data_IF_888855182807
#
_entry.id   IF_888855182807
#
_cell.length_a   1.000
_cell.length_b   1.000
_cell.length_c   1.000
_cell.angle_alpha   90.00
_cell.angle_beta   90.00
_cell.angle_gamma   90.00
#
_symmetry.space_group_name_H-M   'P 1'
#
loop_
_entity.id
_entity.type
_entity.pdbx_description
1 polymer ?
#
# COMPACT_ATOMS: atom_id res chain seq x y z
N UNK A 1 -18.08 48.86 -9.16
CA UNK A 1 -16.75 49.32 -8.83
C UNK A 1 -15.85 48.73 -7.21
N UNK A 2 -14.87 47.75 -7.19
CA UNK A 2 -14.56 47.01 -5.61
C UNK A 2 -15.41 46.04 -5.03
N UNK A 3 -15.68 45.26 -4.70
CA UNK A 3 -14.32 44.12 -4.35
C UNK A 3 -14.51 44.28 -2.86
N UNK A 4 -14.96 43.25 -1.98
CA UNK A 4 -14.75 43.39 -0.41
C UNK A 4 -14.81 41.98 -0.38
N UNK A 5 -13.61 41.27 -0.57
CA UNK A 5 -13.35 40.10 0.25
C UNK A 5 -13.00 39.60 1.66
N UNK A 6 -13.36 39.01 2.37
CA UNK A 6 -12.62 39.10 3.75
C UNK A 6 -12.98 37.13 3.96
N UNK A 7 -11.90 36.50 3.60
CA UNK A 7 -11.63 34.89 3.73
C UNK A 7 -12.03 35.05 5.19
N UNK A 8 -13.17 33.96 5.36
CA UNK A 8 -13.03 33.00 6.59
C UNK A 8 -12.14 31.64 6.46
N UNK A 9 -10.75 31.73 6.31
CA UNK A 9 -9.82 30.30 6.38
C UNK A 9 -10.15 29.90 7.97
N UNK A 10 -10.86 28.89 7.99
CA UNK A 10 -11.15 28.27 9.15
C UNK A 10 -9.53 28.00 9.47
N UNK A 11 -9.43 27.74 10.84
CA UNK A 11 -8.44 27.84 12.16
C UNK A 11 -8.73 26.48 12.23
N UNK A 12 -8.61 25.46 11.66
CA UNK A 12 -8.80 24.09 12.47
C UNK A 12 -7.58 24.03 12.90
N UNK A 13 -7.82 23.31 14.77
CA UNK A 13 -6.13 23.52 15.05
C UNK A 13 -5.76 22.16 14.38
N UNK A 14 -4.23 22.31 13.98
CA UNK A 14 -3.70 21.24 13.10
C UNK A 14 -3.66 19.90 14.59
N UNK A 15 -4.13 19.05 14.36
CA UNK A 15 -4.13 17.71 15.26
C UNK A 15 -2.25 17.35 14.91
N UNK A 16 -1.97 17.40 16.36
CA UNK A 16 -0.45 16.83 16.47
C UNK A 16 0.04 15.44 15.31
N UNK A 17 0.87 16.18 14.58
CA UNK A 17 1.51 14.74 14.00
C UNK A 17 1.08 13.74 14.59
N UNK A 18 0.68 12.38 13.97
CA UNK A 18 0.56 11.35 14.77
C UNK A 18 2.16 10.68 15.21
N UNK A 19 1.96 10.37 16.71
CA UNK A 19 3.62 9.49 16.69
C UNK A 19 3.29 8.40 15.92
N UNK A 20 4.79 8.64 15.11
CA UNK A 20 5.50 7.29 14.06
C UNK A 20 5.19 6.60 14.49
N UNK A 21 4.56 4.97 14.56
CA UNK A 21 4.42 3.80 15.22
C UNK A 21 6.02 2.79 14.64
N UNK A 22 6.09 2.21 15.62
CA UNK A 22 7.01 1.38 15.27
C UNK A 22 6.91 0.80 14.30
N UNK A 23 7.17 0.95 12.88
CA UNK A 23 6.47 -0.43 11.74
C UNK A 23 7.11 -2.04 11.78
N UNK A 24 8.93 -1.84 12.89
CA UNK A 24 9.11 -3.37 12.81
C UNK A 24 8.23 -4.31 13.67
N UNK A 25 7.61 -3.04 14.90
CA UNK A 25 6.69 -4.32 15.96
C UNK A 25 5.20 -4.62 15.49
N UNK A 26 5.20 -4.28 14.26
CA UNK A 26 3.68 -5.13 13.76
C UNK A 26 4.20 -6.24 12.90
N UNK A 27 3.80 -7.20 13.53
CA UNK A 27 3.51 -8.63 13.21
C UNK A 27 2.55 -9.02 12.44
N UNK A 28 1.50 -8.18 12.10
CA UNK A 28 0.02 -8.99 11.97
C UNK A 28 -0.34 -7.64 10.47
N UNK A 29 -0.40 -8.45 9.36
CA UNK A 29 -1.19 -7.62 8.24
C UNK A 29 -1.89 -6.47 8.59
N UNK A 30 -3.29 -7.21 9.00
CA UNK A 30 -4.50 -6.36 9.45
C UNK A 30 -4.34 -5.04 10.17
N UNK A 31 -3.54 -4.80 11.64
CA UNK A 31 -2.75 -3.98 11.69
C UNK A 31 -2.12 -2.87 11.08
N UNK A 32 -1.10 -3.84 10.20
CA UNK A 32 -0.34 -2.99 9.50
C UNK A 32 -0.85 -1.82 8.22
N UNK A 33 -2.14 -2.75 8.45
CA UNK A 33 -2.90 -2.28 7.10
C UNK A 33 -3.86 -0.63 7.56
N UNK A 34 -3.82 -0.73 8.81
CA UNK A 34 -5.22 0.03 9.82
C UNK A 34 -3.87 1.12 10.06
N UNK A 35 -2.73 1.11 10.44
CA UNK A 35 -2.09 2.23 10.89
C UNK A 35 -1.42 3.00 9.26
N UNK A 36 -1.01 1.63 8.49
CA UNK A 36 -1.13 2.22 7.04
C UNK A 36 -1.98 3.59 6.62
N UNK A 37 -3.27 3.06 6.89
CA UNK A 37 -4.31 4.12 6.04
C UNK A 37 -4.38 5.36 6.95
N UNK A 38 -3.39 5.92 7.97
CA UNK A 38 -3.35 7.06 9.20
C UNK A 38 -2.33 7.71 8.45
N UNK A 39 -1.53 7.07 7.17
CA UNK A 39 -0.10 7.80 6.95
C UNK A 39 -0.28 8.78 5.97
N UNK A 40 -1.59 9.56 5.55
CA UNK A 40 -1.28 10.76 4.78
C UNK A 40 -0.36 12.01 5.18
N UNK A 41 0.37 11.99 6.21
CA UNK A 41 0.97 13.09 6.80
C UNK A 41 2.71 12.64 6.69
N UNK A 42 3.11 11.30 6.28
CA UNK A 42 4.17 10.68 5.59
C UNK A 42 4.70 11.17 4.23
N UNK A 43 5.83 11.20 4.12
CA UNK A 43 6.34 11.59 2.39
C UNK A 43 6.15 9.96 2.11
N UNK A 44 6.08 10.27 0.37
CA UNK A 44 6.32 9.09 -0.68
C UNK A 44 7.40 7.83 0.28
N UNK A 45 8.77 8.74 0.27
CA UNK A 45 10.15 8.05 0.92
C UNK A 45 9.52 7.16 1.92
N UNK A 46 8.96 7.56 3.24
CA UNK A 46 9.12 7.73 4.44
C UNK A 46 7.77 6.59 4.62
N UNK A 47 6.73 6.45 3.72
CA UNK A 47 6.23 5.67 3.23
C UNK A 47 6.36 4.12 2.50
N UNK A 48 7.12 4.67 1.49
CA UNK A 48 8.16 3.34 1.31
C UNK A 48 9.02 2.22 2.39
N UNK A 49 9.80 3.15 2.77
CA UNK A 49 10.48 2.61 4.13
C UNK A 49 9.93 2.07 5.42
N UNK A 50 9.22 2.65 5.68
CA UNK A 50 8.32 2.13 6.99
C UNK A 50 6.97 1.27 6.87
N UNK A 51 5.58 1.55 6.28
CA UNK A 51 4.67 0.63 5.78
C UNK A 51 4.91 -0.17 5.08
N UNK A 52 5.37 0.00 3.90
CA UNK A 52 5.82 -0.98 2.80
C UNK A 52 6.52 -1.70 2.95
N UNK A 53 7.97 -1.60 3.13
CA UNK A 53 8.83 -2.53 3.98
C UNK A 53 8.03 -3.62 4.59
N UNK A 54 7.56 -3.19 5.50
CA UNK A 54 7.32 -3.98 6.08
C UNK A 54 6.41 -5.02 6.29
N UNK A 55 5.20 -4.68 4.94
CA UNK A 55 4.69 -6.16 4.35
C UNK A 55 5.87 -6.54 3.45
N UNK A 56 6.56 -5.79 2.85
CA UNK A 56 7.44 -6.89 1.88
C UNK A 56 8.48 -7.71 2.86
N UNK A 57 8.61 -7.21 4.36
CA UNK A 57 9.75 -8.31 5.14
C UNK A 57 8.23 -9.29 6.14
N UNK A 58 7.25 -8.99 6.00
CA UNK A 58 5.47 -9.94 6.45
C UNK A 58 5.64 -10.89 5.24
N UNK A 59 6.08 -10.68 3.88
CA UNK A 59 5.48 -11.65 2.50
C UNK A 59 7.22 -12.30 2.71
N UNK A 60 8.38 -12.21 3.40
CA UNK A 60 9.24 -12.79 3.69
C UNK A 60 9.72 -13.60 4.15
N UNK A 61 8.47 -13.74 5.00
CA UNK A 61 9.09 -14.64 6.42
C UNK A 61 8.57 -16.69 5.73
N UNK A 62 9.64 -16.92 5.88
CA UNK A 62 9.37 -18.63 5.09
C UNK A 62 8.84 -19.42 6.31
N UNK A 63 8.23 -18.67 7.15
CA UNK A 63 6.87 -19.48 8.26
C UNK A 63 5.48 -19.90 7.68
N UNK A 64 5.39 -18.80 7.13
CA UNK A 64 3.79 -18.79 6.46
C UNK A 64 4.19 -19.21 4.38
N UNK A 65 3.15 -20.05 4.47
CA UNK A 65 2.78 -20.63 3.03
C UNK A 65 2.46 -19.65 2.13
N UNK A 66 2.83 -19.89 0.80
CA UNK A 66 2.76 -19.02 -0.36
C UNK A 66 1.36 -18.38 -0.32
N UNK A 67 0.51 -18.47 0.00
CA UNK A 67 -0.87 -18.31 0.24
C UNK A 67 -1.14 -17.02 1.57
N UNK A 68 -0.70 -17.59 2.45
CA UNK A 68 -0.76 -16.43 3.77
C UNK A 68 0.58 -15.14 3.00
N UNK A 69 1.58 -15.12 2.53
CA UNK A 69 2.12 -14.29 1.90
C UNK A 69 1.60 -13.86 0.78
N UNK A 70 1.14 -14.34 -0.09
CA UNK A 70 0.08 -13.47 -1.14
C UNK A 70 -1.13 -12.70 -0.53
N UNK A 71 -1.96 -13.11 0.57
CA UNK A 71 -2.54 -12.68 1.62
C UNK A 71 -1.78 -11.08 2.17
N UNK A 72 -1.01 -11.00 2.54
CA UNK A 72 0.09 -9.94 3.07
C UNK A 72 -0.26 -8.93 1.88
N UNK A 73 0.65 -9.65 0.97
CA UNK A 73 0.93 -8.56 -0.17
C UNK A 73 -0.16 -8.41 -0.93
N UNK A 74 -1.52 -8.31 -0.76
CA UNK A 74 -2.80 -7.82 -1.28
C UNK A 74 -2.73 -6.78 -0.78
N UNK A 75 -2.75 -6.82 0.83
CA UNK A 75 -3.10 -5.65 1.79
C UNK A 75 -2.19 -4.98 1.17
N UNK A 76 -0.53 -4.68 1.34
CA UNK A 76 0.27 -4.08 0.48
C UNK A 76 0.21 -3.00 -0.49
N UNK A 77 -0.46 -3.86 -1.52
CA UNK A 77 -0.84 -3.22 -2.44
C UNK A 77 -2.20 -2.26 -2.17
N UNK A 78 -3.31 -2.75 -1.54
CA UNK A 78 -3.85 -1.99 -1.25
C UNK A 78 -3.42 -0.65 -0.23
N UNK A 79 -2.53 -0.95 0.70
CA UNK A 79 -2.10 -0.03 1.18
C UNK A 79 -1.24 1.15 0.28
N UNK A 80 -0.38 0.70 -0.52
CA UNK A 80 0.04 1.42 -1.57
C UNK A 80 -0.67 2.35 -2.94
N UNK A 81 -1.63 1.36 -3.46
CA UNK A 81 -2.86 2.43 -3.87
C UNK A 81 -3.59 3.45 -3.29
N UNK A 82 -3.63 3.05 -2.18
CA UNK A 82 -4.47 4.11 -1.30
C UNK A 82 -3.66 5.47 -1.10
N UNK A 83 -2.37 5.24 -0.45
CA UNK A 83 -1.77 6.12 -0.19
C UNK A 83 -1.51 7.18 -1.68
N UNK A 84 -0.88 5.71 -2.57
CA UNK A 84 -0.93 6.54 -4.12
C UNK A 84 -2.01 7.76 -4.66
N UNK A 85 -3.09 7.53 -4.33
CA UNK A 85 -4.66 8.25 -4.29
C UNK A 85 -4.65 9.12 -3.87
N UNK A 86 -3.94 9.07 -2.39
CA UNK A 86 -3.77 10.40 -1.10
C UNK A 86 -2.97 11.66 -2.07
N UNK A 87 -1.69 10.81 -2.97
CA UNK A 87 -1.38 12.12 -3.58
C UNK A 87 -1.64 12.44 -4.41
N UNK A 88 -2.89 12.12 -5.52
CA UNK A 88 -3.68 12.88 -5.83
C UNK A 88 -4.68 14.23 -5.40
N UNK A 89 -4.11 15.34 -5.36
CA UNK A 89 -4.57 17.00 -5.19
C UNK A 89 -6.01 16.98 -5.77
N UNK A 90 -6.18 15.90 -6.33
CA UNK A 90 -7.59 16.36 -7.02
C UNK A 90 -8.80 15.16 -5.84
N UNK A 91 -8.34 13.55 -5.25
CA UNK A 91 -9.03 12.88 -4.97
C UNK A 91 -8.27 12.74 -3.54
N UNK A 92 -8.67 13.72 -3.05
CA UNK A 92 -8.93 13.49 -1.14
C UNK A 92 -9.62 12.33 -0.61
N UNK A 93 -8.63 11.24 -0.26
CA UNK A 93 -8.54 9.80 0.26
C UNK A 93 -9.42 9.02 -0.71
N UNK A 94 -8.93 7.92 -0.67
CA UNK A 94 -9.30 6.75 -1.81
C UNK A 94 -10.94 6.61 -1.03
N UNK A 95 -12.11 6.87 -1.76
CA UNK A 95 -13.47 6.83 -1.65
C UNK A 95 -14.34 5.61 -2.26
N UNK A 96 -15.38 5.17 -2.06
CA UNK A 96 -15.86 3.98 -2.88
C UNK A 96 -15.97 4.35 -3.83
N UNK A 97 -15.83 6.08 -4.43
CA UNK A 97 -16.27 6.30 -5.54
C UNK A 97 -15.48 6.73 -6.68
N UNK A 98 -13.96 6.57 -5.63
CA UNK A 98 -13.00 6.86 -6.36
C UNK A 98 -11.69 5.27 -6.78
N UNK A 99 -12.59 4.24 -6.02
CA UNK A 99 -11.69 2.86 -6.07
C UNK A 99 -12.10 2.46 -7.25
N UNK A 100 -10.90 2.61 -7.89
CA UNK A 100 -10.24 1.50 -8.97
C UNK A 100 -10.33 2.51 -10.60
N UNK A 101 -10.28 4.07 -9.98
CA UNK A 101 -9.54 5.26 -11.10
C UNK A 101 -8.34 4.87 -11.51
N UNK A 102 -8.04 5.88 -12.51
CA UNK A 102 -6.60 4.98 -12.51
C UNK A 102 -5.76 6.49 -11.45
N UNK A 103 -4.77 6.09 -11.51
CA UNK A 103 -3.64 6.93 -10.71
C UNK A 103 -3.06 8.13 -11.48
N UNK A 104 -3.44 9.33 -11.28
CA UNK A 104 -2.53 10.27 -11.60
C UNK A 104 -0.90 10.23 -11.94
N UNK A 105 -0.26 10.91 -12.73
CA UNK A 105 1.23 10.84 -12.77
C UNK A 105 1.96 10.85 -11.18
N UNK A 106 1.28 11.71 -10.38
CA UNK A 106 2.21 11.13 -9.05
C UNK A 106 2.09 9.78 -8.09
N UNK A 107 0.50 9.65 -8.56
CA UNK A 107 0.24 8.30 -7.83
C UNK A 107 1.22 7.17 -8.76
N UNK A 108 1.20 6.70 -10.24
CA UNK A 108 1.74 5.87 -11.06
C UNK A 108 2.96 6.34 -10.51
N UNK A 109 4.06 7.07 -10.69
CA UNK A 109 5.35 7.39 -10.42
C UNK A 109 5.39 6.89 -8.64
N UNK A 110 4.82 6.77 -8.20
CA UNK A 110 5.05 6.50 -6.64
C UNK A 110 4.49 4.68 -6.48
N UNK A 111 4.02 4.54 -7.55
CA UNK A 111 3.49 2.73 -7.07
C UNK A 111 4.55 2.39 -8.34
N UNK A 112 5.31 2.93 -8.94
CA UNK A 112 6.13 2.72 -9.90
C UNK A 112 7.60 2.65 -8.79
N UNK A 113 7.84 3.33 -7.96
CA UNK A 113 8.67 3.00 -7.09
C UNK A 113 8.42 1.95 -6.24
N UNK A 114 7.43 1.51 -5.48
CA UNK A 114 7.12 0.59 -4.71
C UNK A 114 7.17 -0.64 -5.77
N UNK A 115 6.82 -0.61 -6.90
CA UNK A 115 7.13 -2.04 -7.53
C UNK A 115 8.88 -2.50 -7.74
N UNK A 116 9.33 -1.43 -7.76
CA UNK A 116 10.93 -1.10 -7.81
C UNK A 116 11.55 -2.48 -7.08
N UNK A 117 11.10 -1.52 -5.57
CA UNK A 117 11.60 -1.94 -4.33
C UNK A 117 10.82 -3.13 -4.19
N UNK A 118 9.85 -3.91 -4.44
CA UNK A 118 8.95 -4.96 -4.51
C UNK A 118 10.08 -6.34 -5.30
N UNK A 119 10.24 -5.70 -6.64
CA UNK A 119 11.29 -6.44 -7.18
C UNK A 119 12.58 -7.09 -7.26
N UNK A 120 13.26 -5.76 -6.08
CA UNK A 120 14.67 -6.28 -5.58
C UNK A 120 14.53 -7.31 -4.51
N UNK A 121 13.61 -6.90 -3.52
CA UNK A 121 12.91 -7.51 -2.49
C UNK A 121 13.13 -8.90 -2.47
N UNK A 122 12.35 -9.43 -3.68
CA UNK A 122 11.36 -10.78 -3.77
C UNK A 122 12.48 -11.84 -4.83
N UNK A 123 13.48 -10.72 -5.71
CA UNK A 123 14.16 -11.13 -6.50
C UNK A 123 15.21 -12.82 -6.01
N UNK A 124 15.32 -12.61 -4.76
CA UNK A 124 16.11 -14.22 -4.32
C UNK A 124 15.03 -14.87 -3.27
N UNK A 125 13.60 -14.75 -3.23
CA UNK A 125 12.19 -14.94 -2.25
C UNK A 125 12.15 -16.44 -3.26
N UNK A 126 11.18 -16.98 -1.96
CA UNK A 126 10.72 -18.24 -2.87
C UNK A 126 9.08 -17.08 -3.04
N UNK A 127 8.46 -17.76 -4.50
CA UNK A 127 7.51 -16.91 -4.61
C UNK A 127 7.53 -15.74 -5.50
N UNK A 128 8.60 -15.51 -4.69
CA UNK A 128 8.82 -13.60 -5.72
C UNK A 128 8.08 -13.13 -6.69
N UNK A 129 7.81 -14.17 -8.16
CA UNK A 129 7.20 -13.81 -9.00
C UNK A 129 5.70 -13.54 -8.68
N UNK A 130 5.09 -14.86 -7.60
CA UNK A 130 3.88 -14.46 -7.75
C UNK A 130 3.60 -13.48 -6.74
N UNK A 131 4.40 -13.30 -5.75
CA UNK A 131 3.94 -11.66 -4.99
C UNK A 131 4.18 -10.59 -5.35
N UNK A 132 4.53 -10.41 -6.70
CA UNK A 132 5.19 -9.64 -7.87
C UNK A 132 3.62 -9.40 -8.73
N UNK A 133 3.28 -10.48 -9.38
CA UNK A 133 1.77 -10.88 -9.66
C UNK A 133 0.58 -10.17 -8.70
N UNK A 134 1.14 -10.66 -7.57
CA UNK A 134 0.01 -9.90 -6.07
C UNK A 134 -0.06 -8.35 -6.33
N UNK A 135 1.03 -7.88 -6.27
CA UNK A 135 1.37 -6.49 -6.26
C UNK A 135 0.62 -5.64 -7.19
N UNK A 136 1.10 -6.43 -8.36
CA UNK A 136 0.68 -5.68 -10.04
C UNK A 136 -1.09 -6.07 -10.21
N UNK A 137 -1.59 -6.68 -9.01
CA UNK A 137 -3.09 -7.31 -9.08
C UNK A 137 -3.43 -8.49 -10.31
N UNK A 138 -2.47 -9.37 -10.95
CA UNK A 138 -2.47 -9.73 -11.81
C UNK A 138 -2.89 -11.26 -11.52
N UNK A 139 -2.89 -11.17 -10.37
CA UNK A 139 -2.85 -12.95 -9.15
C UNK A 139 -3.63 -12.38 -7.72
N UNK A 140 -4.03 -12.89 -7.40
CA UNK A 140 -4.53 -13.39 -6.17
C UNK A 140 -3.84 -14.06 -5.38
N UNK A 141 -4.34 -13.50 -3.62
CA UNK A 141 -4.02 -15.09 -2.95
C UNK A 141 -4.74 -16.19 -2.99
N UNK A 142 -5.76 -16.66 -3.88
CA UNK A 142 -6.39 -17.85 -3.96
C UNK A 142 -5.84 -18.16 -5.41
N UNK A 143 -5.14 -17.57 -6.44
CA UNK A 143 -4.60 -17.49 -7.56
C UNK A 143 -4.22 -19.12 -7.95
N UNK A 144 -3.37 -19.58 -6.87
CA UNK A 144 -2.05 -21.02 -6.88
C UNK A 144 -2.73 -21.94 -6.32
N UNK A 145 -3.64 -21.68 -5.53
CA UNK A 145 -4.48 -22.94 -5.02
C UNK A 145 -5.33 -23.45 -5.76
N UNK A 146 -5.71 -23.05 -6.85
CA UNK A 146 -6.44 -23.48 -8.31
C UNK A 146 -5.73 -24.43 -8.96
N UNK A 147 -4.43 -24.14 -9.05
CA UNK A 147 -3.51 -24.49 -9.88
C UNK A 147 -3.00 -25.68 -9.48
N UNK A 148 -2.88 -25.57 -8.41
CA UNK A 148 -2.60 -27.13 -7.47
C UNK A 148 -2.93 -28.19 -7.68
N UNK A 149 -4.36 -27.70 -7.32
CA UNK A 149 -5.68 -28.96 -7.35
C UNK A 149 -5.78 -29.77 -8.40
N UNK A 150 -5.34 -29.66 -9.68
CA UNK A 150 -5.59 -30.01 -11.03
C UNK A 150 -4.97 -31.28 -11.47
N UNK A 151 -3.76 -31.63 -10.54
CA UNK A 151 -2.62 -32.27 -10.41
C UNK A 151 -2.74 -33.60 -9.41
N UNK A 152 -3.53 -34.22 -9.11
CA UNK A 152 -3.99 -35.43 -8.56
C UNK A 152 -5.99 -35.93 -9.15
N UNK A 153 -5.86 -36.52 -10.34
CA UNK A 153 -6.61 -36.90 -11.10
C UNK A 153 -6.10 -38.21 -11.93
#
# INVERSE_FOLDING_TARGET
>A
MRVVGWLKYWFWPQKPAPVEPDWSAIADYTVLMSAAAECGWMSPDAFLAGPFQRYLDLCGDGTANARGRARTMEFGRGSVRHYAAGLDNTAGRETDENRGRPLDEAGEAFFARARAMAADWFADKPDGDYMMEVLDGTATHNHRAAEGSVSQG
#
